data_IF_640438871812
#
_entry.id   IF_640438871812
#
_cell.length_a   1.000
_cell.length_b   1.000
_cell.length_c   1.000
_cell.angle_alpha   90.00
_cell.angle_beta   90.00
_cell.angle_gamma   90.00
#
_symmetry.space_group_name_H-M   'P 1'
#
loop_
_entity.id
_entity.type
_entity.pdbx_description
1 polymer ?
#
# COMPACT_ATOMS: atom_id res chain seq x y z
N UNK A 1 -11.15 -17.71 -8.29
CA UNK A 1 -10.64 -16.81 -7.48
C UNK A 1 -9.98 -16.09 -8.84
N UNK A 2 -10.49 -14.69 -8.95
CA UNK A 2 -10.96 -14.32 -9.82
C UNK A 2 -9.90 -12.58 -9.40
N UNK A 3 -8.82 -13.06 -9.14
CA UNK A 3 -7.84 -11.34 -8.99
C UNK A 3 -8.83 -10.15 -9.45
N UNK A 4 -9.63 -9.16 -8.77
CA UNK A 4 -10.64 -8.43 -9.96
C UNK A 4 -9.71 -8.14 -11.24
N UNK A 5 -9.31 -8.03 -11.81
CA UNK A 5 -8.56 -7.64 -13.32
C UNK A 5 -9.63 -6.18 -13.92
N UNK A 6 -11.02 -6.01 -13.22
CA UNK A 6 -11.95 -5.61 -14.08
C UNK A 6 -11.70 -4.05 -13.19
N UNK A 7 -11.08 -4.28 -12.27
CA UNK A 7 -10.89 -2.75 -11.75
C UNK A 7 -10.43 -1.45 -12.87
N UNK A 8 -9.46 -1.58 -13.35
CA UNK A 8 -9.03 -0.45 -14.33
C UNK A 8 -10.08 -0.37 -15.07
N UNK A 9 -10.53 -1.18 -15.83
CA UNK A 9 -11.62 -0.71 -16.43
C UNK A 9 -12.57 -0.09 -16.07
N UNK A 10 -12.58 -0.05 -14.61
CA UNK A 10 -14.71 0.74 -13.63
C UNK A 10 -13.36 1.98 -13.21
N UNK A 11 -12.51 2.07 -13.49
CA UNK A 11 -11.84 3.68 -12.33
C UNK A 11 -12.81 4.95 -13.00
N UNK A 12 -12.84 5.46 -14.27
CA UNK A 12 -13.54 6.27 -15.02
C UNK A 12 -14.94 6.19 -14.09
N UNK A 13 -15.41 5.20 -13.19
CA UNK A 13 -16.55 5.95 -12.03
C UNK A 13 -16.45 5.88 -11.34
N UNK A 14 -15.47 5.60 -10.55
CA UNK A 14 -14.95 5.18 -9.14
C UNK A 14 -14.67 6.94 -8.71
N UNK A 15 -15.08 7.13 -7.18
CA UNK A 15 -14.89 8.51 -6.86
C UNK A 15 -13.34 8.47 -6.41
N UNK A 16 -12.61 9.68 -7.35
CA UNK A 16 -11.35 9.99 -7.18
C UNK A 16 -10.70 10.68 -6.39
N UNK A 17 -9.45 10.42 -5.49
CA UNK A 17 -8.70 11.04 -4.81
C UNK A 17 -7.17 11.01 -4.56
N UNK A 18 -6.97 12.19 -5.16
CA UNK A 18 -5.43 12.07 -5.60
C UNK A 18 -4.92 13.40 -4.59
N UNK A 19 -3.43 12.93 -4.18
CA UNK A 19 -2.51 13.93 -3.89
C UNK A 19 -1.92 14.56 -4.98
N UNK A 20 -1.57 15.27 -5.34
CA UNK A 20 -0.74 16.47 -6.00
C UNK A 20 0.70 16.86 -5.06
N UNK A 21 1.31 16.40 -4.20
CA UNK A 21 1.95 16.76 -2.88
C UNK A 21 3.53 16.07 -3.18
N UNK A 22 4.16 17.35 -3.80
CA UNK A 22 5.24 16.50 -4.41
C UNK A 22 6.02 16.02 -3.01
N UNK A 23 6.31 16.50 -1.58
CA UNK A 23 6.78 16.58 -0.80
C UNK A 23 6.31 14.99 -0.40
N UNK A 24 5.59 14.27 -0.61
CA UNK A 24 5.33 12.63 -0.67
C UNK A 24 4.13 12.52 0.57
N UNK A 25 3.58 13.97 0.66
CA UNK A 25 2.20 13.57 1.84
C UNK A 25 0.94 12.78 0.63
N UNK A 26 0.41 11.36 1.54
CA UNK A 26 0.06 10.48 1.11
C UNK A 26 -1.43 11.24 1.06
N UNK A 27 -2.46 10.29 0.30
CA UNK A 27 -3.54 10.77 0.48
C UNK A 27 -4.56 10.74 1.33
N UNK A 28 -3.85 9.55 2.39
CA UNK A 28 -4.49 9.47 3.64
C UNK A 28 -3.79 9.34 4.59
N UNK A 29 -3.48 9.71 5.73
CA UNK A 29 -2.83 9.35 6.99
C UNK A 29 -3.88 9.84 8.14
N UNK A 30 -3.87 8.38 8.79
CA UNK A 30 -4.28 8.38 10.24
C UNK A 30 -3.61 9.35 11.02
N UNK A 31 -3.71 9.55 12.34
CA UNK A 31 -3.82 10.06 13.42
C UNK A 31 -3.58 9.39 14.57
N UNK A 32 -2.55 9.52 15.43
CA UNK A 32 -3.30 8.68 16.79
C UNK A 32 -4.27 8.14 17.25
N UNK A 33 -4.53 6.94 17.24
CA UNK A 33 -5.39 6.40 18.26
C UNK A 33 -6.77 6.64 17.25
N UNK A 34 -6.75 6.80 15.67
CA UNK A 34 -7.74 7.04 14.77
C UNK A 34 -8.37 5.72 14.43
N UNK A 35 -10.00 5.27 14.50
CA UNK A 35 -10.51 4.10 13.81
C UNK A 35 -11.95 4.04 13.68
N UNK A 36 -11.98 2.58 13.39
CA UNK A 36 -13.59 2.45 12.63
C UNK A 36 -13.65 3.29 11.61
N UNK A 37 -12.50 3.34 10.02
CA UNK A 37 -12.59 3.53 9.14
C UNK A 37 -13.20 2.98 7.98
N UNK A 38 -13.83 2.79 6.57
CA UNK A 38 -13.71 2.27 6.23
C UNK A 38 -13.62 2.89 4.68
N UNK A 39 -12.96 3.11 3.36
CA UNK A 39 -12.58 2.74 2.24
C UNK A 39 -13.48 2.19 1.38
N UNK A 40 -14.25 2.41 0.36
CA UNK A 40 -15.17 1.37 -0.21
C UNK A 40 -15.11 2.03 -2.06
N UNK A 41 -14.84 1.43 -2.52
CA UNK A 41 -14.96 1.58 -4.33
C UNK A 41 -14.05 3.64 -4.67
N UNK A 42 -13.25 3.25 -3.93
CA UNK A 42 -12.07 4.58 -4.57
C UNK A 42 -11.03 4.15 -5.47
N UNK A 43 -11.13 5.50 -5.95
CA UNK A 43 -9.56 5.54 -6.75
C UNK A 43 -8.87 6.47 -6.00
N UNK A 44 -7.83 5.83 -5.65
CA UNK A 44 -6.50 6.52 -4.97
C UNK A 44 -5.42 6.35 -5.26
N UNK A 45 -4.40 7.76 -5.69
CA UNK A 45 -3.43 7.70 -7.12
C UNK A 45 -2.61 9.09 -6.40
N UNK A 46 -1.73 9.18 -7.07
CA UNK A 46 -0.76 10.64 -7.06
C UNK A 46 -1.45 11.00 -8.25
N UNK A 47 -1.07 12.54 -8.60
CA UNK A 47 -0.84 13.78 -9.97
C UNK A 47 0.33 12.57 -10.54
N UNK A 48 0.57 12.91 -11.78
CA UNK A 48 1.57 12.75 -12.87
C UNK A 48 2.71 13.36 -12.49
N UNK A 49 3.01 14.67 -11.67
CA UNK A 49 3.23 15.63 -11.23
C UNK A 49 4.10 15.17 -10.08
N UNK A 50 3.36 14.41 -9.68
CA UNK A 50 4.25 13.64 -7.96
C UNK A 50 5.36 12.86 -8.57
N UNK A 51 6.65 12.77 -8.82
CA UNK A 51 7.69 12.08 -9.22
C UNK A 51 8.20 11.32 -7.67
N UNK A 52 7.65 11.35 -6.78
CA UNK A 52 8.02 10.81 -5.72
C UNK A 52 7.07 10.47 -4.54
N UNK A 53 6.58 9.61 -3.93
CA UNK A 53 5.50 9.24 -3.14
C UNK A 53 5.81 8.29 -2.29
N UNK A 54 5.88 8.18 -0.61
CA UNK A 54 6.54 7.50 0.37
C UNK A 54 5.29 6.66 0.80
N UNK A 55 4.25 6.91 0.11
CA UNK A 55 2.96 5.39 0.57
C UNK A 55 1.44 6.77 -0.26
N UNK A 56 0.58 6.11 -0.21
CA UNK A 56 -1.06 6.78 -1.07
C UNK A 56 -1.84 6.42 0.55
N UNK A 57 -1.68 5.47 0.90
CA UNK A 57 -2.62 5.71 2.21
C UNK A 57 -1.57 5.03 3.48
N UNK A 58 -1.75 5.43 4.50
CA UNK A 58 -0.88 5.27 5.34
C UNK A 58 -1.80 5.11 6.65
N UNK A 59 -2.16 4.25 6.96
CA UNK A 59 -2.60 3.43 8.15
C UNK A 59 -1.65 3.19 9.43
N UNK A 60 -1.88 4.63 10.18
CA UNK A 60 -0.98 4.51 11.24
C UNK A 60 0.85 5.28 11.09
N UNK A 61 1.74 4.76 11.96
CA UNK A 61 2.89 5.67 11.76
C UNK A 61 4.17 4.72 12.12
N UNK A 62 5.35 4.16 11.14
CA UNK A 62 6.34 3.80 11.40
C UNK A 62 7.22 4.23 12.26
N UNK A 63 7.15 5.50 12.56
CA UNK A 63 8.40 5.90 13.02
C UNK A 63 8.41 6.60 15.06
N UNK A 64 9.01 6.87 15.46
CA UNK A 64 8.79 7.03 16.75
C UNK A 64 7.70 8.36 17.69
N UNK A 65 7.25 8.77 16.36
CA UNK A 65 5.69 9.47 16.58
C UNK A 65 4.71 7.94 17.03
N UNK A 66 4.78 6.88 16.53
CA UNK A 66 3.98 5.76 17.35
C UNK A 66 5.21 4.70 18.20
N UNK A 67 4.76 5.57 19.95
CA UNK A 67 6.30 4.22 20.41
C UNK A 67 5.20 3.66 21.42
N UNK A 68 3.61 3.66 21.31
CA UNK A 68 2.60 2.83 22.10
C UNK A 68 1.54 2.07 21.53
N UNK A 69 1.21 1.35 22.00
CA UNK A 69 -0.01 0.45 21.90
C UNK A 69 -1.15 1.48 21.79
N UNK A 70 -1.20 2.18 22.56
CA UNK A 70 -2.42 3.07 22.73
C UNK A 70 -2.45 4.10 21.62
N UNK A 71 -1.12 4.43 21.06
CA UNK A 71 -1.22 4.86 19.59
C UNK A 71 -1.50 4.90 18.37
N UNK A 72 -1.87 3.32 18.30
CA UNK A 72 -2.05 2.69 16.97
C UNK A 72 -3.22 2.78 16.60
N UNK A 73 -3.44 3.29 15.61
CA UNK A 73 -4.98 3.29 14.88
C UNK A 73 -5.40 1.59 14.63
N UNK A 74 -6.66 2.08 14.86
CA UNK A 74 -7.38 0.86 14.37
C UNK A 74 -8.39 0.61 13.85
N UNK A 75 -8.97 -0.52 13.47
CA UNK A 75 -10.48 -1.23 13.19
C UNK A 75 -10.71 -0.59 11.72
N UNK A 76 -9.66 -0.93 10.23
CA UNK A 76 -9.80 -0.05 9.16
C UNK A 76 -10.52 -1.41 8.19
N UNK A 77 -11.14 -0.87 7.29
CA UNK A 77 -11.34 -1.66 6.21
C UNK A 77 -11.30 -1.26 4.69
N UNK A 78 -10.56 -1.46 4.17
CA UNK A 78 -10.25 -0.90 2.44
C UNK A 78 -10.50 -2.21 1.53
N UNK A 79 -12.11 -1.60 1.43
CA UNK A 79 -13.08 -2.89 0.12
C UNK A 79 -13.24 -2.38 -1.41
N UNK A 80 -12.80 -2.92 -2.51
CA UNK A 80 -13.44 -2.54 -3.70
C UNK A 80 -12.27 -1.68 -4.11
N UNK A 81 -11.05 -0.94 -3.46
CA UNK A 81 -10.68 0.48 -4.34
C UNK A 81 -9.50 0.10 -5.01
N UNK A 82 -9.48 0.91 -5.69
CA UNK A 82 -8.07 0.98 -7.28
C UNK A 82 -7.29 2.02 -6.01
N UNK A 83 -5.70 1.55 -6.00
CA UNK A 83 -4.66 2.21 -5.37
C UNK A 83 -4.21 1.87 -6.19
N UNK A 84 -3.06 2.89 -6.82
CA UNK A 84 -2.08 3.18 -7.91
C UNK A 84 -1.14 3.84 -8.27
N UNK A 85 0.33 3.65 -8.20
CA UNK A 85 0.76 4.43 -8.66
C UNK A 85 0.69 4.86 -9.73
N UNK A 86 2.27 5.34 -10.55
CA UNK A 86 1.48 5.91 -11.94
C UNK A 86 3.17 5.79 -12.70
N UNK A 87 3.39 5.54 -13.87
CA UNK A 87 4.88 4.96 -14.36
C UNK A 87 5.63 5.86 -14.77
N UNK A 88 5.70 7.34 -14.74
CA UNK A 88 6.25 8.47 -14.95
C UNK A 88 6.80 8.73 -13.42
N UNK A 89 6.90 8.24 -12.35
CA UNK A 89 6.87 8.43 -11.32
C UNK A 89 8.85 7.76 -11.03
N UNK A 90 9.39 8.53 -10.30
CA UNK A 90 10.75 7.57 -10.03
C UNK A 90 10.70 6.46 -8.65
N UNK A 91 9.67 6.92 -7.69
CA UNK A 91 9.44 6.69 -6.30
C UNK A 91 7.54 6.61 -6.11
N UNK A 92 6.97 5.74 -6.24
CA UNK A 92 5.76 4.95 -5.80
C UNK A 92 6.13 3.74 -4.88
N UNK A 93 6.39 4.41 -3.30
CA UNK A 93 6.92 3.18 -2.42
C UNK A 93 6.10 2.63 -1.79
N UNK A 94 4.85 2.55 -1.30
CA UNK A 94 3.72 2.24 -0.86
C UNK A 94 2.81 2.41 -1.25
N UNK A 95 1.53 1.03 -1.37
CA UNK A 95 0.34 1.19 -1.67
C UNK A 95 -0.99 1.80 -0.20
N UNK A 96 -0.27 0.45 0.36
CA UNK A 96 -1.12 0.61 1.52
C UNK A 96 0.20 0.39 3.03
N UNK A 97 0.36 1.46 4.08
CA UNK A 97 1.16 0.94 4.80
C UNK A 97 -0.06 0.53 5.96
N UNK A 98 0.75 -0.41 6.35
CA UNK A 98 -0.58 -0.87 8.43
C UNK A 98 0.55 -1.36 9.03
N UNK A 99 0.64 0.25 9.70
CA UNK A 99 1.21 0.25 11.09
C UNK A 99 -0.16 0.62 11.61
N UNK A 100 -0.81 -0.57 11.80
CA UNK A 100 -2.23 -0.15 12.86
C UNK A 100 -2.64 -1.42 13.19
N UNK A 101 -3.69 -1.72 13.87
CA UNK A 101 -4.71 -2.60 14.36
C UNK A 101 -5.72 -3.18 13.59
N UNK A 102 -5.51 -4.26 13.75
CA UNK A 102 -7.65 -4.69 13.09
C UNK A 102 -7.56 -3.87 11.55
N UNK A 103 -7.09 -4.30 10.69
CA UNK A 103 -6.89 -3.65 9.13
C UNK A 103 -7.36 -5.06 8.42
N UNK A 104 -8.54 -4.68 7.44
CA UNK A 104 -8.65 -5.55 6.32
C UNK A 104 -8.74 -4.92 4.85
N UNK A 105 -7.83 -5.63 4.06
CA UNK A 105 -8.19 -4.81 2.60
C UNK A 105 -8.23 -6.22 1.90
N UNK A 106 -9.52 -5.90 1.19
CA UNK A 106 -9.88 -6.78 0.56
C UNK A 106 -10.57 -6.02 -0.70
N UNK A 107 -11.02 -7.51 -1.56
CA UNK A 107 -11.27 -6.84 -3.22
C UNK A 107 -10.77 -5.82 -4.06
N UNK A 108 -9.61 -5.19 -3.37
CA UNK A 108 -8.80 -4.15 -4.04
C UNK A 108 -8.04 -4.53 -5.23
N UNK A 109 -7.78 -3.65 -5.95
CA UNK A 109 -6.21 -3.31 -6.86
C UNK A 109 -5.64 -2.61 -6.67
N UNK A 110 -4.40 -2.58 -6.59
CA UNK A 110 -3.34 -2.05 -5.57
C UNK A 110 -1.99 -2.02 -7.00
N UNK A 111 -1.71 -1.31 -7.72
CA UNK A 111 -0.64 -1.71 -8.67
C UNK A 111 0.25 -0.32 -9.35
N UNK A 112 1.01 -0.15 -9.86
CA UNK A 112 2.28 0.35 -10.42
C UNK A 112 2.81 1.49 -9.09
N UNK A 113 3.35 0.55 -8.25
CA UNK A 113 4.17 0.69 -6.88
C UNK A 113 5.65 -0.11 -7.54
N UNK A 114 6.67 0.73 -7.56
CA UNK A 114 7.96 1.16 -7.81
C UNK A 114 8.83 1.94 -7.62
N UNK A 115 10.22 1.66 -7.92
CA UNK A 115 11.15 2.89 -7.07
C UNK A 115 12.58 1.95 -8.10
N UNK A 116 13.10 3.26 -8.19
CA UNK A 116 14.59 2.77 -8.46
C UNK A 116 15.38 2.95 -7.72
N UNK A 117 16.44 2.04 -7.48
CA UNK A 117 17.59 1.88 -5.91
C UNK A 117 17.06 1.72 -4.86
N UNK A 118 15.85 1.12 -4.58
CA UNK A 118 15.05 0.80 -2.94
C UNK A 118 13.61 -0.27 -3.79
N UNK A 119 13.27 -0.96 -2.52
CA UNK A 119 11.98 -1.77 -2.28
C UNK A 119 10.91 -0.95 -2.68
N UNK A 120 9.97 -1.06 -2.94
CA UNK A 120 8.78 -0.73 -3.20
C UNK A 120 7.74 -1.74 -3.31
N UNK A 121 6.96 -1.73 -2.68
CA UNK A 121 5.46 -2.43 -1.75
C UNK A 121 4.18 -2.19 -1.83
N UNK A 122 3.20 -3.80 -2.53
CA UNK A 122 1.87 -2.70 -2.95
C UNK A 122 1.07 -2.34 -1.10
N UNK A 123 1.76 -3.77 -0.10
CA UNK A 123 0.88 -3.26 1.49
C UNK A 123 2.21 -3.61 1.88
N UNK A 124 2.92 -3.09 2.99
CA UNK A 124 3.86 -2.91 3.53
C UNK A 124 3.48 -2.71 5.25
N UNK A 125 4.01 -2.82 6.08
CA UNK A 125 3.91 -3.06 7.99
C UNK A 125 5.21 -3.04 8.32
N UNK A 126 5.64 -2.46 9.53
CA UNK A 126 6.69 -2.40 10.57
C UNK A 126 6.05 -2.09 11.71
N UNK A 127 5.13 -1.28 12.24
CA UNK A 127 5.09 -0.73 13.73
C UNK A 127 3.11 -1.14 13.68
N UNK A 128 2.54 -2.09 13.59
CA UNK A 128 1.58 -2.44 13.37
C UNK A 128 1.25 -3.95 14.15
N UNK A 129 0.34 -4.26 15.23
CA UNK A 129 0.44 -5.56 15.67
C UNK A 129 -0.38 -6.58 15.29
N UNK A 130 -1.18 -6.14 14.27
CA UNK A 130 -2.45 -6.78 13.46
C UNK A 130 -3.90 -7.34 14.51
N UNK A 131 -4.59 -7.55 14.21
CA UNK A 131 -4.69 -9.22 13.22
C UNK A 131 -4.58 -8.27 11.85
N UNK A 132 -4.89 -9.12 10.63
CA UNK A 132 -4.56 -8.32 9.02
C UNK A 132 -5.09 -9.09 8.11
N UNK A 133 -6.35 -8.88 7.65
CA UNK A 133 -6.66 -9.75 6.30
C UNK A 133 -6.59 -9.14 5.02
N UNK A 134 -5.99 -10.14 4.34
CA UNK A 134 -5.35 -9.46 2.60
C UNK A 134 -6.16 -10.29 2.26
N UNK A 135 -7.42 -10.14 1.96
CA UNK A 135 -8.21 -11.59 1.04
C UNK A 135 -8.74 -10.66 -0.81
N UNK A 136 -8.61 -11.44 -1.47
CA UNK A 136 -8.79 -11.15 -2.62
C UNK A 136 -8.21 -9.94 -3.51
N UNK A 137 -7.07 -9.67 -3.12
CA UNK A 137 -6.64 -8.43 -4.05
C UNK A 137 -5.93 -9.02 -5.17
N UNK A 138 -5.51 -8.03 -6.29
CA UNK A 138 -4.41 -7.69 -6.88
C UNK A 138 -3.45 -6.92 -6.50
N UNK A 139 -1.92 -7.73 -6.49
CA UNK A 139 -1.12 -6.58 -5.89
C UNK A 139 0.29 -6.70 -6.49
N UNK A 140 0.81 -5.44 -7.33
CA UNK A 140 1.72 -5.55 -7.86
C UNK A 140 2.62 -4.40 -7.12
N UNK A 141 4.09 -4.79 -7.59
CA UNK A 141 4.95 -3.62 -6.52
C UNK A 141 6.02 -4.74 -7.20
N UNK A 142 7.41 -3.60 -7.36
CA UNK A 142 8.74 -3.67 -7.76
C UNK A 142 9.57 -4.44 -6.99
N UNK A 143 9.20 -4.37 -5.80
CA UNK A 143 9.68 -5.42 -4.46
C UNK A 143 9.05 -6.14 -4.22
N UNK A 144 8.62 -6.35 -3.02
CA UNK A 144 7.74 -6.97 -2.44
C UNK A 144 6.27 -6.59 -2.59
N UNK A 145 5.39 -7.82 -2.82
CA UNK A 145 3.76 -6.92 -3.19
C UNK A 145 3.04 -6.97 -1.68
N UNK A 146 3.82 -7.61 -0.60
CA UNK A 146 3.95 -7.63 0.93
C UNK A 146 4.59 -7.54 1.64
N UNK A 147 5.07 -7.01 2.12
CA UNK A 147 6.30 -6.91 3.71
C UNK A 147 5.68 -6.71 4.81
N UNK A 148 5.54 -7.27 5.69
CA UNK A 148 5.83 -6.97 7.29
C UNK A 148 7.58 -7.45 7.73
N UNK A 149 8.23 -6.39 8.31
CA UNK A 149 9.57 -5.84 8.51
C UNK A 149 10.02 -5.24 7.85
N UNK A 150 11.55 -5.90 7.97
CA UNK A 150 12.01 -4.75 7.07
C UNK A 150 12.98 -3.85 7.51
N UNK A 151 12.29 -2.91 8.95
CA UNK A 151 13.05 -2.51 10.08
C UNK A 151 12.41 -2.64 11.56
N UNK A 152 13.06 -2.14 12.71
CA UNK A 152 12.93 -2.69 13.92
C UNK A 152 11.07 -1.55 14.02
N UNK A 153 10.37 -2.37 15.09
CA UNK A 153 9.14 -1.08 15.16
C UNK A 153 9.51 -0.36 16.59
N UNK A 154 8.85 0.73 16.30
CA UNK A 154 9.40 2.07 17.27
C UNK A 154 8.51 1.58 18.55
N UNK A 155 7.40 0.65 18.52
CA UNK A 155 7.08 -0.05 19.90
C UNK A 155 7.46 -0.72 20.17
N UNK A 156 8.47 -1.08 21.51
CA UNK A 156 9.35 -2.26 21.77
C UNK A 156 8.65 -3.68 22.09
N UNK A 157 9.57 -4.54 21.28
CA UNK A 157 8.70 -5.78 21.26
C UNK A 157 7.60 -6.26 20.60
N UNK A 158 7.40 -5.28 19.30
CA UNK A 158 5.99 -5.32 18.57
C UNK A 158 6.57 -6.30 17.80
N UNK A 159 5.78 -7.22 17.69
CA UNK A 159 5.49 -8.02 16.78
C UNK A 159 4.25 -8.79 15.98
N UNK A 160 3.87 -8.02 13.85
CA UNK A 160 3.05 -7.94 13.67
C UNK A 160 2.25 -9.64 13.70
N UNK A 161 1.43 -10.05 14.18
CA UNK A 161 0.73 -11.26 14.38
C UNK A 161 -0.88 -11.40 13.70
N UNK A 162 -1.30 -12.94 14.02
CA UNK A 162 -2.88 -13.18 13.22
C UNK A 162 -3.04 -12.71 11.90
N UNK A 163 -1.91 -12.77 10.75
CA UNK A 163 -2.05 -12.46 9.67
C UNK A 163 -2.86 -13.42 8.48
N UNK A 164 -3.75 -13.17 7.93
CA UNK A 164 -4.37 -14.02 7.03
C UNK A 164 -4.20 -13.26 5.66
N UNK A 165 -3.43 -14.63 5.00
CA UNK A 165 -3.40 -13.60 2.97
C UNK A 165 -3.66 -14.65 2.39
N UNK A 166 -4.91 -14.56 1.35
CA UNK A 166 -5.68 -15.75 0.74
C UNK A 166 -5.83 -15.26 0.11
N UNK A 167 -6.53 -15.78 -1.51
CA UNK A 167 -6.67 -15.63 -2.81
C UNK A 167 -6.34 -14.40 -3.51
N UNK A 168 -5.01 -14.00 -3.01
CA UNK A 168 -4.36 -12.79 -3.47
C UNK A 168 -3.45 -12.87 -5.07
N UNK A 169 -3.83 -12.01 -6.23
CA UNK A 169 -3.11 -12.31 -7.12
C UNK A 169 -1.81 -11.70 -7.00
N UNK A 170 -0.73 -11.80 -7.11
CA UNK A 170 0.60 -11.80 -7.42
C UNK A 170 1.05 -11.75 -8.26
N UNK A 171 1.67 -9.87 -8.77
CA UNK A 171 1.86 -9.79 -10.41
C UNK A 171 3.27 -9.20 -10.31
N UNK A 172 4.11 -9.16 -10.77
CA UNK A 172 5.31 -8.72 -11.75
C UNK A 172 5.55 -8.16 -13.10
N UNK A 173 5.16 -6.65 -13.65
CA UNK A 173 5.85 -6.68 -14.58
C UNK A 173 6.78 -7.01 -15.69
N UNK A 174 7.12 -7.82 -16.55
CA UNK A 174 8.62 -8.03 -17.06
C UNK A 174 9.39 -7.41 -17.28
N UNK A 175 8.82 -6.17 -17.68
CA UNK A 175 9.30 -4.81 -18.40
C UNK A 175 10.00 -4.52 -16.98
N UNK A 176 9.71 -4.47 -15.70
CA UNK A 176 10.49 -4.38 -14.48
C UNK A 176 12.02 -5.20 -14.36
N UNK A 177 11.86 -6.31 -14.66
CA UNK A 177 12.85 -7.20 -14.42
C UNK A 177 14.44 -6.81 -15.35
N UNK A 178 15.00 -6.86 -14.75
CA UNK A 178 16.33 -6.23 -14.69
C UNK A 178 17.07 -7.38 -15.42
N UNK A 179 17.34 -6.59 -16.83
CA UNK A 179 18.03 -7.61 -18.13
C UNK A 179 16.85 -8.23 -19.02
N UNK A 180 15.76 -7.79 -18.98
CA UNK A 180 14.85 -8.24 -19.60
C UNK A 180 14.82 -6.85 -20.88
N UNK A 181 14.60 -7.30 -22.20
CA UNK A 181 14.38 -6.38 -22.98
C UNK A 181 13.59 -5.51 -23.17
N UNK A 182 12.22 -5.56 -22.49
CA UNK A 182 11.02 -4.38 -21.84
C UNK A 182 11.77 -3.74 -20.93
N UNK A 183 12.54 -3.77 -20.30
CA UNK A 183 13.22 -3.20 -19.15
C UNK A 183 12.71 -1.69 -18.89
N UNK A 184 11.32 -1.32 -17.91
CA UNK A 184 11.28 0.06 -17.78
C UNK A 184 12.08 0.93 -17.38
N UNK A 185 13.01 0.63 -16.63
CA UNK A 185 14.10 1.52 -15.48
C UNK A 185 13.66 1.28 -13.98
N UNK A 186 12.51 0.07 -13.81
CA UNK A 186 11.98 -0.22 -12.26
C UNK A 186 12.31 -1.53 -12.39
N UNK A 187 13.00 -1.62 -10.92
CA UNK A 187 13.70 -2.85 -10.39
C UNK A 187 12.79 -4.16 -9.43
N UNK A 188 12.85 -5.15 -10.06
CA UNK A 188 12.72 -6.17 -8.86
C UNK A 188 13.39 -7.65 -9.14
#
# INVERSE_FOLDING_TARGET
>A
PTGNTSYPAQADAMPRIVTNNSSGIPCFRTQAGAHHYRFVGLEITADLAVENSYGLVNLGDGSAAQNTLAEVPHHFVVDRCYIHGHTEATIMKYGIRLDCANAAIIDCHISDFHSVGFDAQAISGINGPGPFKILNNYLEASGENILFGGAAPAIPGLVPSDIEIRQNHFYKPWSWRVGDPSYAGKHW
#
